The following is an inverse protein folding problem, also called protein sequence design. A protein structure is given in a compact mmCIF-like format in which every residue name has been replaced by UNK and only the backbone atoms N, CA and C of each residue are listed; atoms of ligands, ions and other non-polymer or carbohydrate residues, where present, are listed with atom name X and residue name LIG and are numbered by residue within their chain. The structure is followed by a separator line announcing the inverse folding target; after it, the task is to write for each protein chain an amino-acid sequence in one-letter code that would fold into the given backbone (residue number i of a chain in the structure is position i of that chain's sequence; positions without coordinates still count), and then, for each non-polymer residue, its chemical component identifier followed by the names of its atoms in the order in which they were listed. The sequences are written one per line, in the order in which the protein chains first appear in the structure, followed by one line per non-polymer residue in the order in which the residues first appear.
data_IF_380079158219
#
_entry.id   IF_380079158219
#
_cell.length_a   1.000
_cell.length_b   1.000
_cell.length_c   1.000
_cell.angle_alpha   90.00
_cell.angle_beta   90.00
_cell.angle_gamma   90.00
#
_symmetry.space_group_name_H-M   'P 1'
#
loop_
_entity.id
_entity.type
_entity.pdbx_description
1 polymer ?
#
# COMPACT_ATOMS: atom_id res chain seq x y z
N UNK A 1 -45.67 21.60 -5.17
CA UNK A 1 -45.01 22.64 -6.42
C UNK A 1 -43.82 22.76 -5.85
N UNK A 2 -42.46 22.46 -6.55
CA UNK A 2 -41.57 22.11 -7.07
C UNK A 2 -40.68 21.48 -7.40
N UNK A 3 -39.45 21.45 -8.40
CA UNK A 3 -39.63 21.65 -9.87
C UNK A 3 -38.20 20.31 -9.77
N UNK A 4 -38.33 19.16 -10.36
CA UNK A 4 -37.35 18.34 -10.88
C UNK A 4 -36.36 18.93 -12.13
N UNK A 5 -34.56 18.83 -11.82
CA UNK A 5 -34.21 18.69 -12.96
C UNK A 5 -33.06 17.50 -12.40
N UNK A 6 -33.02 16.56 -12.97
CA UNK A 6 -31.84 15.49 -13.23
C UNK A 6 -30.99 15.42 -14.93
N UNK A 7 -30.05 15.88 -14.57
CA UNK A 7 -29.22 16.16 -15.45
C UNK A 7 -28.11 14.52 -15.55
N UNK A 8 -28.76 13.75 -16.55
CA UNK A 8 -28.12 13.17 -16.84
C UNK A 8 -27.07 13.47 -18.13
N UNK A 9 -25.49 13.19 -18.04
CA UNK A 9 -24.60 13.28 -18.45
C UNK A 9 -24.00 12.17 -19.20
N UNK A 10 -24.70 11.53 -20.38
CA UNK A 10 -24.28 10.36 -21.07
C UNK A 10 -23.25 10.78 -22.04
N UNK A 11 -22.14 10.50 -21.77
CA UNK A 11 -20.88 10.79 -23.01
C UNK A 11 -20.57 9.33 -22.78
N UNK A 12 -21.09 8.93 -24.45
CA UNK A 12 -20.85 7.56 -25.62
C UNK A 12 -19.54 8.32 -25.94
N UNK A 13 -18.86 7.28 -26.02
CA UNK A 13 -17.34 7.65 -27.14
C UNK A 13 -17.20 6.12 -27.25
N UNK A 14 -17.54 5.93 -28.41
CA UNK A 14 -17.21 4.64 -29.24
C UNK A 14 -15.51 4.71 -29.86
N UNK A 15 -15.22 3.52 -28.81
CA UNK A 15 -13.44 3.25 -29.79
C UNK A 15 -13.31 1.89 -29.80
N UNK A 16 -13.28 1.15 -31.44
CA UNK A 16 -12.96 0.00 -31.53
C UNK A 16 -11.89 -0.27 -31.74
N UNK A 17 -11.22 -1.40 -31.91
CA UNK A 17 -10.23 -1.88 -32.61
C UNK A 17 -8.63 -2.35 -31.21
N UNK A 18 -8.18 -3.44 -31.41
CA UNK A 18 -7.89 -4.79 -32.54
C UNK A 18 -7.10 -5.49 -31.30
N UNK A 19 -7.91 -6.76 -31.91
CA UNK A 19 -7.03 -8.15 -31.63
C UNK A 19 -5.59 -8.32 -31.65
N UNK A 20 -4.58 -8.86 -31.25
CA UNK A 20 -3.50 -9.21 -30.86
C UNK A 20 -3.29 -10.77 -30.64
N UNK A 21 -3.76 -11.60 -30.87
CA UNK A 21 -3.11 -13.39 -30.38
C UNK A 21 -1.67 -13.77 -30.93
N UNK A 22 -0.92 -13.79 -30.19
CA UNK A 22 0.00 -14.73 -30.70
C UNK A 22 0.29 -15.90 -29.91
N UNK A 23 -0.01 -17.11 -30.79
CA UNK A 23 0.41 -18.42 -29.91
C UNK A 23 1.84 -18.47 -29.80
N UNK A 24 2.43 -18.79 -29.20
CA UNK A 24 3.69 -19.59 -29.23
C UNK A 24 4.00 -20.65 -28.49
N UNK A 25 4.30 -22.18 -29.84
CA UNK A 25 4.09 -23.31 -28.99
C UNK A 25 5.53 -23.54 -29.55
N UNK A 26 6.40 -24.02 -28.66
CA UNK A 26 7.34 -24.43 -28.39
C UNK A 26 7.55 -26.32 -27.79
N UNK A 27 7.61 -27.00 -28.85
CA UNK A 27 7.94 -28.49 -28.73
C UNK A 27 9.57 -28.61 -27.92
N UNK A 28 9.78 -28.99 -26.53
CA UNK A 28 10.77 -29.18 -26.42
C UNK A 28 10.85 -30.91 -25.76
N UNK A 29 11.02 -32.04 -26.17
CA UNK A 29 10.84 -33.25 -25.99
C UNK A 29 11.92 -33.73 -25.68
N UNK A 30 12.57 -33.61 -24.41
CA UNK A 30 13.62 -34.02 -23.45
C UNK A 30 13.46 -35.44 -23.06
N UNK A 31 13.81 -36.42 -23.12
CA UNK A 31 13.48 -37.64 -22.32
C UNK A 31 14.60 -37.46 -21.12
N UNK A 32 13.94 -37.94 -19.70
CA UNK A 32 14.67 -38.54 -19.05
C UNK A 32 13.92 -38.89 -17.77
N UNK A 33 13.95 -39.97 -16.98
CA UNK A 33 13.29 -40.23 -15.81
C UNK A 33 14.10 -41.13 -15.10
N UNK A 34 13.94 -41.13 -13.66
CA UNK A 34 13.53 -39.70 -12.67
C UNK A 34 14.63 -39.57 -11.60
N UNK A 35 14.28 -39.38 -10.60
CA UNK A 35 13.90 -39.21 -9.23
C UNK A 35 12.81 -38.62 -8.66
N UNK A 36 12.00 -39.68 -7.97
CA UNK A 36 11.06 -39.60 -6.63
C UNK A 36 10.74 -38.22 -6.05
N UNK A 37 10.20 -37.21 -6.57
CA UNK A 37 10.45 -35.71 -5.54
C UNK A 37 9.20 -36.04 -4.28
N UNK A 38 9.64 -35.78 -3.34
CA UNK A 38 9.27 -35.46 -2.00
C UNK A 38 7.80 -34.92 -1.94
N UNK A 39 6.62 -34.83 -0.51
CA UNK A 39 5.79 -34.48 -0.50
C UNK A 39 6.04 -32.51 -0.95
N UNK A 40 4.62 -32.59 -2.01
CA UNK A 40 4.54 -30.71 -2.55
C UNK A 40 4.17 -30.14 -0.64
N UNK A 41 5.29 -28.93 -0.38
CA UNK A 41 5.47 -28.05 0.34
C UNK A 41 4.78 -27.14 -0.87
N UNK A 42 3.38 -26.42 -0.41
CA UNK A 42 2.86 -25.44 -0.71
C UNK A 42 4.01 -24.12 -0.64
N UNK A 43 3.86 -24.05 -2.33
CA UNK A 43 4.76 -22.76 -2.46
C UNK A 43 4.28 -21.38 -1.93
N UNK A 44 3.95 -20.83 -0.80
CA UNK A 44 3.84 -19.71 -0.09
C UNK A 44 4.84 -18.69 -0.75
N UNK A 45 4.69 -17.38 -1.67
CA UNK A 45 5.28 -16.90 -2.09
C UNK A 45 6.49 -16.73 -0.75
N UNK A 46 7.37 -16.69 -1.49
CA UNK A 46 8.63 -16.96 -0.33
C UNK A 46 8.90 -15.17 0.24
N UNK A 47 8.65 -14.67 1.12
CA UNK A 47 8.62 -13.52 2.10
C UNK A 47 10.27 -13.05 1.78
N UNK A 48 10.58 -12.38 0.97
CA UNK A 48 12.61 -11.82 1.30
C UNK A 48 12.93 -11.94 2.48
N UNK A 49 13.37 -13.42 2.55
CA UNK A 49 14.43 -13.18 3.64
C UNK A 49 14.93 -11.93 4.17
N UNK A 50 14.78 -11.29 5.29
CA UNK A 50 15.78 -9.88 5.74
C UNK A 50 16.83 -10.57 6.43
N UNK A 51 18.25 -10.29 5.46
CA UNK A 51 19.23 -10.60 6.49
C UNK A 51 19.72 -9.54 7.63
N UNK A 52 19.67 -10.51 8.53
CA UNK A 52 20.27 -9.65 10.20
C UNK A 52 21.09 -8.63 9.42
N UNK A 53 21.70 -7.68 9.66
CA UNK A 53 22.52 -6.75 9.73
C UNK A 53 22.57 -5.52 8.64
N UNK A 54 21.72 -5.55 7.35
CA UNK A 54 21.63 -4.71 6.27
C UNK A 54 20.45 -3.39 6.71
N UNK A 55 20.56 -2.75 7.19
CA UNK A 55 20.14 -1.51 7.16
C UNK A 55 19.21 -1.03 6.12
N UNK A 56 18.23 -1.24 5.92
CA UNK A 56 17.30 -1.05 4.91
C UNK A 56 17.47 0.29 4.27
N UNK A 57 18.16 0.26 3.03
CA UNK A 57 18.71 1.26 2.46
C UNK A 57 17.64 1.52 1.40
N UNK A 58 16.61 2.48 2.13
CA UNK A 58 15.29 3.44 1.53
C UNK A 58 15.75 3.85 0.16
N UNK A 59 14.87 3.31 -0.67
CA UNK A 59 15.24 3.63 -1.89
C UNK A 59 14.70 5.42 -2.29
N UNK A 60 13.60 6.20 -1.48
CA UNK A 60 13.16 7.03 -1.26
C UNK A 60 13.21 8.13 0.15
N UNK A 61 14.07 9.47 0.21
CA UNK A 61 13.90 9.88 1.90
C UNK A 61 13.63 11.38 1.13
N UNK A 62 12.60 11.25 1.73
CA UNK A 62 11.76 13.09 1.24
C UNK A 62 10.68 13.47 2.29
N UNK A 63 9.65 14.38 1.91
CA UNK A 63 8.33 14.66 2.43
C UNK A 63 7.20 14.13 2.07
N UNK A 64 6.23 13.85 3.04
CA UNK A 64 4.88 13.11 1.82
C UNK A 64 4.49 14.18 1.28
N UNK A 65 4.34 14.79 0.23
CA UNK A 65 3.83 15.59 -1.09
C UNK A 65 3.42 15.15 -2.36
N UNK A 66 2.41 15.86 -3.15
CA UNK A 66 2.10 15.66 -4.64
C UNK A 66 3.02 14.92 -5.33
N UNK A 67 4.21 15.33 -5.72
CA UNK A 67 4.83 14.49 -6.35
C UNK A 67 5.69 13.48 -6.07
N UNK A 68 5.73 13.00 -4.90
CA UNK A 68 6.06 11.51 -4.37
C UNK A 68 4.39 10.69 -4.34
N UNK A 69 3.53 11.08 -4.30
CA UNK A 69 1.96 10.81 -4.64
C UNK A 69 2.04 10.36 -5.88
N UNK A 70 2.29 11.08 -6.82
CA UNK A 70 2.10 11.16 -8.52
C UNK A 70 3.29 9.48 -8.60
N UNK A 71 4.25 9.49 -7.93
CA UNK A 71 4.84 8.40 -7.96
C UNK A 71 5.13 7.20 -7.67
N UNK A 72 4.23 7.46 -6.42
CA UNK A 72 3.99 6.18 -5.52
C UNK A 72 4.13 4.90 -5.87
N UNK A 73 3.39 4.54 -7.38
CA UNK A 73 3.38 3.40 -7.88
C UNK A 73 4.84 3.01 -8.18
N UNK A 74 5.75 3.76 -8.79
CA UNK A 74 6.81 3.66 -8.58
C UNK A 74 7.78 2.87 -7.71
N UNK A 75 7.34 3.30 -6.75
CA UNK A 75 8.01 2.92 -5.26
C UNK A 75 7.28 1.28 -4.70
N UNK A 76 6.27 0.81 -5.36
CA UNK A 76 5.70 -0.20 -4.69
C UNK A 76 6.61 -1.04 -4.38
N UNK A 77 6.47 -1.92 -3.26
CA UNK A 77 7.51 -3.05 -2.88
C UNK A 77 9.06 -2.86 -2.62
N UNK A 78 9.00 -0.99 -2.30
CA UNK A 78 10.75 -0.66 -1.89
C UNK A 78 10.00 0.18 -0.60
N UNK A 79 11.01 -0.14 -0.04
CA UNK A 79 11.33 0.99 1.54
C UNK A 79 11.36 2.50 0.98
N UNK A 80 10.93 3.27 1.27
CA UNK A 80 10.79 4.64 1.39
C UNK A 80 10.78 5.20 3.07
N UNK A 81 11.49 6.24 3.16
CA UNK A 81 11.40 7.03 4.18
C UNK A 81 10.61 8.69 4.03
N UNK A 82 9.52 8.86 4.67
CA UNK A 82 8.72 10.00 4.47
C UNK A 82 8.51 10.79 5.61
N UNK A 83 8.48 12.15 5.69
CA UNK A 83 8.32 13.06 6.22
C UNK A 83 6.88 13.88 6.12
N UNK A 84 6.04 13.24 7.05
CA UNK A 84 4.61 14.28 7.29
C UNK A 84 3.84 14.39 8.48
N UNK A 85 2.63 15.04 8.45
CA UNK A 85 2.03 15.45 9.74
C UNK A 85 0.94 14.29 9.93
N UNK A 86 1.49 14.05 11.00
CA UNK A 86 -0.36 12.69 11.76
C UNK A 86 -1.13 13.67 11.81
N UNK A 87 -2.35 13.32 10.98
CA UNK A 87 -3.80 13.85 10.92
C UNK A 87 -4.12 13.02 11.76
N UNK A 88 -4.25 11.63 11.75
CA UNK A 88 -4.81 11.11 12.78
C UNK A 88 -3.97 9.64 13.17
N UNK A 89 -5.00 8.77 14.15
CA UNK A 89 -3.80 7.71 14.45
C UNK A 89 -5.13 7.05 15.15
N UNK A 90 -4.58 5.27 15.32
CA UNK A 90 -5.12 4.22 16.02
C UNK A 90 -4.03 3.53 16.76
N UNK A 91 -3.90 4.00 17.92
CA UNK A 91 -2.81 3.18 19.10
C UNK A 91 -2.84 1.87 18.98
N UNK A 92 -4.57 1.14 19.05
CA UNK A 92 -4.94 0.17 19.43
C UNK A 92 -4.42 -0.89 18.05
N UNK A 93 -4.16 -0.29 17.08
CA UNK A 93 -3.82 -1.04 15.78
C UNK A 93 -2.30 -0.63 15.36
N UNK A 94 -1.62 -0.06 16.01
CA UNK A 94 0.03 0.78 15.45
C UNK A 94 -0.21 1.64 14.00
N UNK A 95 -1.49 1.85 14.03
CA UNK A 95 -1.64 2.94 12.86
C UNK A 95 -2.12 4.47 13.04
N UNK A 96 -1.04 5.18 12.04
CA UNK A 96 -1.46 6.22 11.80
C UNK A 96 -2.28 6.64 10.38
N UNK A 97 -2.21 8.03 10.05
CA UNK A 97 -2.16 8.66 8.58
C UNK A 97 -1.86 9.85 8.89
N UNK A 98 -0.46 9.86 7.69
CA UNK A 98 0.16 11.13 7.13
C UNK A 98 -0.01 12.12 6.15
N UNK A 99 -0.10 13.19 6.71
CA UNK A 99 -1.08 14.25 5.34
C UNK A 99 0.25 15.10 4.93
N UNK A 100 0.31 16.05 4.21
CA UNK A 100 1.33 16.83 3.14
C UNK A 100 1.31 18.73 4.75
N UNK A 101 1.53 18.66 5.37
CA UNK A 101 1.42 20.50 6.49
C UNK A 101 0.70 21.17 5.17
N UNK A 102 1.59 21.19 3.89
CA UNK A 102 1.11 22.27 2.60
C UNK A 102 0.43 22.37 1.97
N UNK A 103 -0.46 20.88 1.58
CA UNK A 103 -1.83 20.41 1.37
C UNK A 103 -2.02 19.49 1.79
N UNK A 104 -3.37 20.27 2.81
CA UNK A 104 -4.28 19.27 3.33
C UNK A 104 -5.27 18.77 2.25
N UNK A 105 -5.58 19.29 1.05
CA UNK A 105 -6.34 18.55 0.39
C UNK A 105 -6.03 17.39 -0.26
N UNK A 106 -4.44 17.17 0.03
CA UNK A 106 -3.75 15.99 -1.03
C UNK A 106 -4.78 14.22 0.03
N UNK A 107 -4.32 13.41 -0.59
CA UNK A 107 -5.12 12.19 0.13
C UNK A 107 -3.96 11.79 1.18
N UNK A 108 -4.65 11.49 1.86
CA UNK A 108 -4.11 10.78 3.10
C UNK A 108 -3.70 9.48 2.77
N UNK A 109 -2.27 9.35 3.53
CA UNK A 109 -1.30 8.48 3.39
C UNK A 109 -1.84 7.03 4.74
N UNK A 110 -2.09 6.15 4.78
CA UNK A 110 -2.29 5.11 5.96
C UNK A 110 -0.84 4.62 6.08
N UNK A 111 0.17 4.46 7.42
CA UNK A 111 1.24 4.03 7.88
C UNK A 111 0.55 2.93 8.96
N UNK A 112 0.93 1.89 8.52
CA UNK A 112 0.90 0.61 9.21
C UNK A 112 2.29 0.17 10.37
N UNK A 113 2.27 0.34 11.33
CA UNK A 113 3.62 -0.15 12.06
C UNK A 113 3.46 -1.52 12.40
N UNK A 114 4.85 -1.68 13.04
CA UNK A 114 4.69 -3.51 13.31
C UNK A 114 4.87 -2.93 15.14
N UNK A 115 4.97 -1.60 15.68
CA UNK A 115 4.73 -1.15 17.26
C UNK A 115 3.58 0.00 17.10
N UNK A 116 3.05 0.71 17.85
CA UNK A 116 2.37 1.78 18.22
C UNK A 116 3.66 2.66 18.50
N UNK A 117 3.34 4.02 17.66
CA UNK A 117 4.47 5.39 17.76
C UNK A 117 4.29 5.71 19.19
N UNK A 118 4.76 5.91 20.29
CA UNK A 118 4.24 6.98 21.39
C UNK A 118 4.03 8.06 21.15
N UNK A 119 5.22 8.56 20.63
CA UNK A 119 5.54 9.94 20.33
C UNK A 119 4.97 10.84 19.35
N UNK A 120 4.29 10.28 18.26
CA UNK A 120 3.78 10.35 16.96
C UNK A 120 2.20 10.54 17.31
N UNK A 121 2.30 12.28 18.07
CA UNK A 121 0.95 12.69 18.27
C UNK A 121 0.30 13.19 16.83
N UNK A 122 -1.10 13.86 16.91
CA UNK A 122 -1.81 14.55 15.79
C UNK A 122 -1.63 15.62 15.94
N UNK A 123 -1.16 16.17 15.05
CA UNK A 123 -0.45 17.27 14.67
C UNK A 123 1.05 17.94 14.48
N UNK A 124 1.79 16.65 14.66
CA UNK A 124 2.98 16.46 14.92
C UNK A 124 4.07 16.18 13.36
N UNK A 125 4.96 16.86 13.31
CA UNK A 125 5.51 16.69 12.03
C UNK A 125 6.64 14.82 12.38
N UNK A 126 6.03 13.79 11.46
CA UNK A 126 7.29 12.56 12.04
C UNK A 126 7.69 12.19 10.72
N UNK A 127 9.65 11.51 10.81
CA UNK A 127 10.20 10.99 9.82
C UNK A 127 9.46 9.37 9.85
N UNK A 128 9.00 9.01 9.34
CA UNK A 128 8.30 7.51 8.90
C UNK A 128 9.12 6.61 7.96
N UNK A 129 9.81 5.57 8.19
CA UNK A 129 10.18 4.53 7.44
C UNK A 129 9.75 3.44 7.08
N UNK A 130 9.31 2.94 6.35
CA UNK A 130 8.42 1.70 5.53
C UNK A 130 8.85 1.19 4.45
N UNK A 131 8.02 0.14 4.63
CA UNK A 131 7.26 -0.26 2.69
C UNK A 131 6.47 -0.19 2.07
N UNK A 132 6.44 0.59 1.04
CA UNK A 132 5.28 1.00 -0.01
C UNK A 132 4.34 -0.18 -0.67
N UNK A 133 3.38 -0.23 0.33
CA UNK A 133 2.23 -1.49 -0.26
C UNK A 133 1.26 -0.59 -1.54
N UNK A 134 1.00 -1.65 -2.43
CA UNK A 134 -0.89 -1.24 -2.51
C UNK A 134 -1.67 -2.38 -2.29
N UNK A 135 -3.02 -1.72 -2.73
CA UNK A 135 -4.24 -1.75 -2.24
C UNK A 135 -3.76 -2.82 -1.04
N UNK A 136 -4.17 -1.73 0.44
CA UNK A 136 -5.00 -1.58 1.48
C UNK A 136 -6.13 -2.63 1.60
N UNK A 137 -6.15 -3.52 2.67
CA UNK A 137 -6.94 -4.23 3.13
C UNK A 137 -7.16 -4.31 4.09
N UNK A 138 -8.20 -4.06 5.03
CA UNK A 138 -8.19 -4.05 6.31
C UNK A 138 -8.43 -5.32 6.85
N UNK A 139 -7.82 -6.01 7.46
CA UNK A 139 -7.99 -7.13 8.40
C UNK A 139 -9.04 -6.66 9.08
N UNK A 140 -9.97 -7.52 9.28
CA UNK A 140 -11.61 -7.81 10.03
C UNK A 140 -11.22 -8.61 11.03
N UNK A 141 -10.59 -8.44 11.85
CA UNK A 141 -10.78 -9.87 13.13
C UNK A 141 -11.77 -9.59 13.62
N UNK A 142 -12.33 -11.02 13.66
CA UNK A 142 -13.88 -11.30 13.50
C UNK A 142 -14.76 -10.80 15.28
N UNK A 143 -13.43 -10.46 16.68
CA UNK A 143 -13.40 -9.49 17.66
C UNK A 143 -13.35 -9.00 18.03
N UNK A 144 -12.97 -7.85 16.33
CA UNK A 144 -13.05 -6.03 16.88
C UNK A 144 -14.60 -5.53 16.50
N UNK A 145 -15.23 -5.30 17.54
CA UNK A 145 -16.39 -4.52 17.75
C UNK A 145 -16.19 -3.18 18.41
N UNK A 146 -15.05 -2.84 17.83
CA UNK A 146 -14.54 -1.73 18.42
C UNK A 146 -14.91 -0.68 17.59
N UNK A 147 -14.87 0.70 18.36
CA UNK A 147 -15.72 2.25 17.65
C UNK A 147 -14.56 2.62 16.64
N UNK A 148 -13.41 2.43 15.63
CA UNK A 148 -12.66 2.59 15.29
C UNK A 148 -12.91 1.82 13.59
N UNK A 149 -14.14 1.29 13.65
CA UNK A 149 -14.20 0.06 12.42
C UNK A 149 -14.37 1.15 10.95
N UNK A 150 -14.69 2.30 11.03
CA UNK A 150 -14.40 3.08 10.00
C UNK A 150 -12.73 3.90 9.80
N UNK A 151 -11.90 3.43 10.51
CA UNK A 151 -11.09 4.17 10.25
C UNK A 151 -10.17 4.29 8.78
N UNK A 152 -10.12 2.74 8.57
CA UNK A 152 -9.94 2.18 6.95
C UNK A 152 -10.45 1.94 6.11
N UNK A 153 -11.66 2.90 6.37
CA UNK A 153 -12.35 2.21 5.36
C UNK A 153 -11.99 3.44 4.19
N UNK A 154 -11.53 4.47 4.15
CA UNK A 154 -11.36 5.45 3.63
C UNK A 154 -10.16 4.97 2.80
N UNK A 155 -8.99 4.23 3.17
CA UNK A 155 -7.82 3.44 2.98
C UNK A 155 -7.74 2.01 2.12
N UNK A 156 -9.24 1.57 1.90
CA UNK A 156 -9.04 0.31 1.34
C UNK A 156 -8.80 0.43 -0.03
N UNK A 157 -8.29 -0.52 -0.78
CA UNK A 157 -7.62 -0.08 -1.93
C UNK A 157 -6.35 0.59 -2.68
N UNK A 158 -6.30 1.89 -1.29
CA UNK A 158 -5.09 2.98 -1.29
C UNK A 158 -3.60 2.42 -1.41
N UNK A 159 -2.51 3.29 -1.47
CA UNK A 159 -1.32 2.69 -1.52
C UNK A 159 -1.03 3.24 0.42
N UNK A 160 -0.50 2.41 0.77
CA UNK A 160 -0.35 2.36 2.73
C UNK A 160 1.10 2.23 2.78
N UNK A 161 1.75 2.63 3.86
CA UNK A 161 3.33 2.56 4.40
C UNK A 161 2.88 1.22 5.02
N UNK A 162 3.69 -0.02 5.36
CA UNK A 162 3.71 -1.33 5.88
C UNK A 162 4.72 -1.25 6.48
N UNK A 163 4.96 -2.06 7.75
CA UNK A 163 5.78 -2.63 8.62
C UNK A 163 6.92 -0.91 9.25
N UNK A 164 5.63 0.41 8.99
CA UNK A 164 6.84 1.23 9.02
C UNK A 164 7.33 1.32 10.88
N UNK A 165 8.26 2.01 10.80
CA UNK A 165 8.62 2.51 12.14
C UNK A 165 9.69 4.05 12.05
N UNK A 166 9.32 4.82 12.81
CA UNK A 166 9.62 5.94 13.39
C UNK A 166 11.28 6.52 12.99
N UNK A 167 11.98 7.31 11.93
CA UNK A 167 12.87 7.75 11.48
C UNK A 167 14.38 7.67 13.46
N UNK A 168 15.42 7.10 13.24
CA UNK A 168 15.97 7.00 14.74
C UNK A 168 16.57 8.07 14.72
N UNK A 169 16.43 8.99 15.19
CA UNK A 169 16.87 10.12 15.76
C UNK A 169 18.32 10.18 16.27
#
# INVERSE_FOLDING_TARGET
MNTTHHRHHLRKLAGALALATTAGVSTGCGTSDPPEPAPETESSPAQPEQTPGEQPTSTYTGPYDEEFRTDVSSYAGQQVTLTGEVADRVPSRSALVLTDPENPDLDPLLVSAQYAFPDAEEGAIVEVTGTLTTNFQARVDQDDVDNDAGFYDRHIGQPYLDQASLGAE
#
